data_IF_456104369817
#
_entry.id   IF_456104369817
#
_cell.length_a   1.000
_cell.length_b   1.000
_cell.length_c   1.000
_cell.angle_alpha   90.00
_cell.angle_beta   90.00
_cell.angle_gamma   90.00
#
_symmetry.space_group_name_H-M   'P 1'
#
loop_
_entity.id
_entity.type
_entity.pdbx_description
1 polymer ?
#
# COMPACT_ATOMS: atom_id res chain seq x y z
N UNK A 1 13.89 -2.39 24.90
CA UNK A 1 13.51 -1.06 25.35
C UNK A 1 13.97 -0.06 24.38
N UNK A 2 13.60 0.15 22.94
CA UNK A 2 13.50 0.52 22.08
C UNK A 2 13.96 2.20 21.87
N UNK A 3 14.73 2.98 21.50
CA UNK A 3 14.59 4.29 21.73
C UNK A 3 13.93 5.01 21.33
N UNK A 4 13.10 6.20 21.56
CA UNK A 4 11.77 6.77 20.84
C UNK A 4 12.51 7.68 20.01
N UNK A 5 12.38 7.42 18.30
CA UNK A 5 12.15 8.32 17.70
C UNK A 5 11.22 9.40 17.42
N UNK A 6 10.38 10.30 18.51
CA UNK A 6 9.95 11.02 18.42
C UNK A 6 9.76 12.74 18.10
N UNK A 7 9.61 13.72 18.00
CA UNK A 7 10.19 14.82 17.86
C UNK A 7 10.09 15.31 18.88
N UNK A 8 10.76 16.53 19.43
CA UNK A 8 10.82 16.95 21.31
C UNK A 8 9.26 17.13 21.54
N UNK A 9 8.34 17.53 20.50
CA UNK A 9 6.88 17.68 20.44
C UNK A 9 6.27 16.79 20.57
N UNK A 10 6.36 15.43 20.57
CA UNK A 10 6.43 14.20 20.03
C UNK A 10 4.77 14.01 18.90
N UNK A 11 4.81 14.87 18.26
CA UNK A 11 3.88 15.24 17.36
C UNK A 11 4.03 13.93 15.72
N UNK A 12 5.73 14.10 15.77
CA UNK A 12 5.87 13.07 14.15
C UNK A 12 6.74 12.30 14.92
N UNK A 13 6.77 10.72 13.83
CA UNK A 13 7.97 9.87 14.13
C UNK A 13 8.47 10.18 12.47
N UNK A 14 9.67 11.17 12.81
CA UNK A 14 10.57 11.09 11.64
C UNK A 14 10.82 9.70 10.75
N UNK A 15 10.57 9.13 11.09
CA UNK A 15 10.37 7.00 10.42
C UNK A 15 9.08 7.39 10.12
N UNK A 16 7.92 8.05 10.18
CA UNK A 16 6.98 7.48 9.43
C UNK A 16 6.86 8.02 8.05
N UNK A 17 7.37 9.03 7.35
CA UNK A 17 7.75 9.19 5.72
C UNK A 17 8.46 8.27 5.28
N UNK A 18 9.45 7.70 6.29
CA UNK A 18 10.52 6.33 5.10
C UNK A 18 9.81 5.45 5.30
N UNK A 19 9.11 4.95 6.35
CA UNK A 19 8.25 3.98 6.24
C UNK A 19 7.22 4.29 5.21
N UNK A 20 6.19 4.91 4.83
CA UNK A 20 5.53 4.53 3.88
C UNK A 20 6.12 4.88 2.61
N UNK A 21 7.03 5.57 2.57
CA UNK A 21 8.35 5.27 0.83
C UNK A 21 8.37 4.35 0.79
N UNK A 22 8.93 3.41 1.98
CA UNK A 22 9.62 2.19 1.51
C UNK A 22 8.72 1.05 1.22
N UNK A 23 7.11 1.22 2.14
CA UNK A 23 5.95 0.63 2.21
C UNK A 23 5.43 0.81 0.47
N UNK A 24 5.12 1.77 0.22
CA UNK A 24 5.29 2.16 -1.12
C UNK A 24 5.89 1.49 -2.37
N UNK A 25 6.96 1.79 -2.16
CA UNK A 25 8.31 1.31 -3.16
C UNK A 25 7.56 -0.59 -3.24
N UNK A 26 7.50 -1.41 -1.94
CA UNK A 26 7.08 -2.80 -2.09
C UNK A 26 6.09 -3.26 -3.07
N UNK A 27 5.14 -1.90 -2.40
CA UNK A 27 3.95 -3.00 -2.35
C UNK A 27 2.82 -2.12 -3.42
N UNK A 28 3.39 -0.54 -3.97
CA UNK A 28 2.69 -0.27 -4.64
C UNK A 28 1.77 0.93 -4.15
N UNK A 29 1.58 0.73 -2.82
CA UNK A 29 0.41 1.20 -2.06
C UNK A 29 0.38 2.29 -1.25
N UNK A 30 -0.23 3.46 -1.24
CA UNK A 30 -0.02 4.22 -0.29
C UNK A 30 -0.78 3.87 1.56
N UNK A 31 -0.64 4.83 2.32
CA UNK A 31 -0.45 4.78 3.68
C UNK A 31 -2.06 4.43 3.96
N UNK A 32 -2.92 4.51 3.41
CA UNK A 32 -5.17 4.27 3.79
C UNK A 32 -4.86 3.37 2.90
N UNK A 33 -4.25 2.56 1.89
CA UNK A 33 -4.57 1.16 1.13
C UNK A 33 -5.36 0.18 1.66
N UNK A 34 -6.67 0.04 1.03
CA UNK A 34 -7.71 -0.75 1.63
C UNK A 34 -8.36 -0.51 2.45
N UNK A 35 -8.58 1.24 3.09
CA UNK A 35 -9.12 2.30 4.03
C UNK A 35 -10.76 2.32 3.20
N UNK A 36 -11.55 2.04 3.80
CA UNK A 36 -13.02 2.69 3.66
C UNK A 36 -13.89 3.85 5.31
N UNK A 37 -13.55 4.63 4.74
CA UNK A 37 -14.52 5.55 5.63
C UNK A 37 -15.90 6.28 4.96
N UNK A 38 -16.37 6.79 6.22
CA UNK A 38 -17.38 8.07 6.14
C UNK A 38 -17.18 8.94 6.95
N UNK A 39 -17.37 10.20 6.38
CA UNK A 39 -17.02 11.39 6.66
C UNK A 39 -18.48 11.89 7.28
N UNK A 40 -18.58 12.77 8.66
CA UNK A 40 -19.58 13.26 8.88
C UNK A 40 -19.75 14.01 9.81
N UNK A 41 -20.24 15.65 9.71
CA UNK A 41 -20.00 16.75 10.70
C UNK A 41 -19.10 17.63 9.35
N UNK A 42 -18.78 18.53 10.12
CA UNK A 42 -17.41 19.80 9.84
C UNK A 42 -16.30 19.33 9.99
N UNK A 43 -14.97 19.31 9.13
CA UNK A 43 -13.91 18.68 9.85
C UNK A 43 -13.05 20.33 8.92
N UNK A 44 -13.09 21.01 10.80
CA UNK A 44 -12.26 22.15 11.02
C UNK A 44 -10.67 21.96 10.43
N UNK A 45 -9.80 20.88 11.21
CA UNK A 45 -8.73 20.90 11.68
C UNK A 45 -8.15 19.14 11.02
N UNK A 46 -7.89 18.87 10.08
CA UNK A 46 -7.67 19.30 9.10
C UNK A 46 -9.19 19.64 8.14
N UNK A 47 -9.25 20.46 7.11
CA UNK A 47 -10.45 20.52 6.56
C UNK A 47 -11.23 19.63 5.66
N UNK A 48 -12.26 19.42 5.38
CA UNK A 48 -12.38 18.13 4.57
C UNK A 48 -12.31 17.81 3.30
N UNK A 49 -11.95 19.03 2.69
CA UNK A 49 -10.93 19.03 0.89
C UNK A 49 -9.31 18.43 1.33
N UNK A 50 -8.93 18.87 2.04
CA UNK A 50 -7.23 18.27 2.69
C UNK A 50 -7.54 17.38 3.14
N UNK A 51 -8.54 17.03 3.64
CA UNK A 51 -8.96 15.05 4.41
C UNK A 51 -9.10 14.38 3.11
N UNK A 52 -10.44 14.70 2.49
CA UNK A 52 -10.33 14.19 1.03
C UNK A 52 -9.20 14.10 0.21
N UNK A 53 -8.03 14.78 0.03
CA UNK A 53 -6.95 14.23 -1.08
C UNK A 53 -6.04 13.90 -0.41
N UNK A 54 -5.63 13.63 0.76
CA UNK A 54 -4.88 12.85 2.19
C UNK A 54 -5.56 11.30 1.80
N UNK A 55 -6.75 11.28 2.11
CA UNK A 55 -6.99 9.85 1.70
C UNK A 55 -6.95 9.38 0.42
N UNK A 56 -7.56 10.27 -0.30
CA UNK A 56 -7.04 9.45 -1.58
C UNK A 56 -5.80 9.34 -2.36
N UNK A 57 -4.77 10.57 -1.59
CA UNK A 57 -3.46 9.93 -1.88
C UNK A 57 -2.62 9.02 -1.51
N UNK A 58 -3.22 8.39 -0.39
CA UNK A 58 -2.45 7.48 0.52
C UNK A 58 -3.92 5.92 0.02
N UNK A 59 -4.49 6.23 -1.11
CA UNK A 59 -4.70 5.04 -1.76
C UNK A 59 -5.85 4.35 -0.92
N UNK A 60 -6.78 5.33 -0.13
CA UNK A 60 -7.93 4.93 0.79
C UNK A 60 -9.40 5.47 0.37
N UNK A 61 -10.43 5.22 0.40
CA UNK A 61 -11.92 5.12 -0.34
C UNK A 61 -12.67 5.83 0.78
N UNK A 62 -13.22 7.01 0.37
CA UNK A 62 -14.06 7.33 1.08
C UNK A 62 -15.51 7.04 0.46
N UNK A 63 -16.16 6.65 1.29
CA UNK A 63 -17.54 6.22 0.43
C UNK A 63 -18.87 7.13 0.83
N UNK A 64 -18.84 8.15 1.90
CA UNK A 64 -19.73 9.12 1.53
C UNK A 64 -19.03 10.33 2.54
N UNK A 65 -19.44 11.63 2.15
CA UNK A 65 -19.32 12.72 2.83
C UNK A 65 -20.58 13.33 3.31
N UNK A 66 -21.53 13.14 3.30
CA UNK A 66 -22.60 13.89 3.95
C UNK A 66 -23.88 12.83 3.88
N UNK A 67 -24.87 12.55 4.77
CA UNK A 67 -26.19 11.64 4.92
C UNK A 67 -26.84 11.92 3.15
N UNK A 68 -27.04 10.77 2.75
CA UNK A 68 -27.94 9.23 3.70
C UNK A 68 -26.90 8.47 3.30
N UNK A 69 -26.04 8.05 4.62
CA UNK A 69 -25.18 6.63 4.82
C UNK A 69 -25.69 5.26 4.58
N UNK A 70 -26.80 5.24 4.40
CA UNK A 70 -27.47 4.05 4.58
C UNK A 70 -27.32 2.85 3.44
N UNK A 71 -26.45 3.36 2.36
CA UNK A 71 -25.88 2.47 1.11
C UNK A 71 -24.66 1.89 1.92
N UNK A 72 -24.02 2.48 3.01
CA UNK A 72 -22.90 2.04 3.08
C UNK A 72 -22.77 1.28 3.60
N UNK A 73 -23.40 1.25 5.15
CA UNK A 73 -23.20 0.81 6.12
C UNK A 73 -23.33 -0.66 6.43
N UNK A 74 -23.56 -1.72 5.52
CA UNK A 74 -23.48 -2.89 5.39
C UNK A 74 -21.85 -3.14 4.26
N UNK A 75 -21.26 -2.25 3.74
CA UNK A 75 -19.90 -2.31 2.96
C UNK A 75 -18.65 -2.58 3.58
N UNK A 76 -18.67 -2.73 5.30
CA UNK A 76 -17.63 -3.10 5.43
C UNK A 76 -16.90 -1.71 6.02
N UNK A 77 -17.38 -0.59 6.87
CA UNK A 77 -16.46 0.49 6.77
C UNK A 77 -15.86 0.67 8.09
N UNK A 78 -14.26 0.89 7.78
CA UNK A 78 -13.13 0.65 8.46
C UNK A 78 -13.31 1.96 9.17
N UNK A 79 -13.86 2.74 9.51
CA UNK A 79 -13.82 4.18 10.18
C UNK A 79 -15.14 4.95 9.84
N UNK A 80 -15.92 5.71 10.39
CA UNK A 80 -16.64 6.91 10.33
C UNK A 80 -16.11 7.85 10.87
N UNK A 81 -15.36 8.93 10.30
CA UNK A 81 -14.65 10.46 10.97
C UNK A 81 -15.79 11.25 11.07
N UNK A 82 -16.15 11.31 12.63
CA UNK A 82 -17.42 12.52 13.13
C UNK A 82 -16.51 13.37 13.68
N UNK A 83 -17.20 14.85 13.27
CA UNK A 83 -16.66 16.44 13.86
C UNK A 83 -16.96 15.84 16.02
N UNK A 84 -15.99 16.89 16.09
CA UNK A 84 -15.33 16.70 17.63
C UNK A 84 -16.83 17.28 18.19
N UNK A 85 -17.61 16.73 19.08
CA UNK A 85 -18.53 17.41 20.06
C UNK A 85 -19.89 17.22 19.63
N UNK A 86 -20.18 16.38 18.53
CA UNK A 86 -21.50 15.41 18.09
C UNK A 86 -21.72 14.96 19.41
N UNK A 87 -23.11 15.05 19.41
CA UNK A 87 -23.96 14.74 20.59
C UNK A 87 -24.04 13.01 20.10
N UNK A 88 -23.48 11.59 21.52
CA UNK A 88 -23.98 10.31 21.04
C UNK A 88 -25.61 10.28 20.89
N UNK A 89 -26.32 10.98 20.80
CA UNK A 89 -27.63 10.70 20.75
C UNK A 89 -27.77 11.43 19.17
N UNK A 90 -27.49 12.06 18.27
CA UNK A 90 -27.17 12.17 17.04
C UNK A 90 -27.87 10.73 16.50
N UNK A 91 -28.96 10.80 15.40
CA UNK A 91 -29.21 10.50 14.30
C UNK A 91 -28.02 9.03 13.32
N UNK A 92 -27.19 10.04 13.24
CA UNK A 92 -26.34 9.15 12.29
C UNK A 92 -25.44 8.17 13.27
N UNK A 93 -24.90 9.25 14.19
CA UNK A 93 -24.02 8.74 15.13
C UNK A 93 -24.52 7.01 15.96
N UNK A 94 -25.83 7.42 16.37
CA UNK A 94 -26.95 6.05 16.53
C UNK A 94 -26.72 4.83 15.58
N UNK A 95 -26.69 5.32 14.40
CA UNK A 95 -26.76 4.15 13.22
C UNK A 95 -25.32 3.89 12.53
N UNK A 96 -24.50 4.82 13.25
CA UNK A 96 -22.97 4.24 13.11
C UNK A 96 -22.77 3.12 14.41
N UNK A 97 -23.02 3.65 15.48
CA UNK A 97 -23.05 2.32 16.66
C UNK A 97 -23.70 1.25 16.36
N UNK A 98 -25.09 1.46 16.06
CA UNK A 98 -26.10 0.45 15.95
C UNK A 98 -25.04 -0.94 14.72
N UNK A 99 -24.26 -0.47 13.94
CA UNK A 99 -23.68 -1.54 12.57
C UNK A 99 -22.65 -1.45 13.65
N UNK A 100 -21.80 -1.41 14.67
CA UNK A 100 -20.54 -1.52 15.30
C UNK A 100 -19.11 -0.38 14.34
N UNK A 101 -19.60 0.38 13.82
CA UNK A 101 -18.66 1.36 13.20
C UNK A 101 -18.00 2.05 14.01
N UNK A 102 -16.53 1.87 14.24
CA UNK A 102 -15.69 2.54 15.29
C UNK A 102 -16.01 4.17 14.26
N UNK A 103 -16.04 5.13 15.57
CA UNK A 103 -16.22 6.20 15.41
C UNK A 103 -15.10 6.81 15.54
N UNK A 104 -14.16 8.14 14.65
CA UNK A 104 -13.10 8.53 15.01
C UNK A 104 -12.89 10.02 14.91
N UNK A 105 -11.93 10.74 15.58
CA UNK A 105 -12.10 12.41 14.92
C UNK A 105 -11.02 11.98 13.61
N UNK A 106 -10.90 13.70 12.91
CA UNK A 106 -10.35 13.70 11.55
C UNK A 106 -8.01 13.45 12.23
N UNK A 107 -7.93 13.81 13.59
CA UNK A 107 -6.90 13.73 14.23
C UNK A 107 -6.60 12.14 13.67
N UNK A 108 -7.34 11.35 14.06
CA UNK A 108 -7.03 9.87 14.28
C UNK A 108 -6.23 9.57 13.02
N UNK A 109 -6.67 9.76 11.48
CA UNK A 109 -5.92 9.99 10.24
C UNK A 109 -4.87 10.15 10.33
N UNK A 110 -4.32 12.23 10.80
CA UNK A 110 -3.36 12.39 10.83
C UNK A 110 -2.45 11.54 11.66
N UNK A 111 -2.66 11.05 13.28
CA UNK A 111 -1.92 10.23 13.47
C UNK A 111 -1.72 8.78 13.28
N UNK A 112 -2.32 8.30 12.81
CA UNK A 112 -1.73 7.14 11.72
C UNK A 112 -1.07 7.12 10.89
N UNK A 113 -0.92 8.37 9.68
CA UNK A 113 0.48 8.40 9.31
C UNK A 113 1.58 8.78 9.93
N UNK A 114 1.12 10.28 10.87
CA UNK A 114 2.59 10.55 11.07
C UNK A 114 3.15 9.76 12.37
N UNK A 115 2.66 8.45 12.93
CA UNK A 115 3.11 8.25 14.03
C UNK A 115 2.65 6.43 13.46
N UNK A 116 3.06 5.59 13.02
CA UNK A 116 2.68 4.37 12.76
C UNK A 116 3.25 3.39 13.70
N UNK A 117 2.45 2.25 14.85
CA UNK A 117 2.36 1.73 15.37
C UNK A 117 2.63 2.69 16.78
N UNK A 118 1.42 3.61 16.78
CA UNK A 118 1.32 4.42 18.43
C UNK A 118 -0.42 4.29 18.51
N UNK A 119 -0.43 4.02 19.76
CA UNK A 119 -1.74 3.92 20.11
C UNK A 119 -2.86 5.18 19.57
N UNK A 120 -3.87 4.89 18.82
CA UNK A 120 -4.85 5.99 17.99
C UNK A 120 -6.22 6.01 19.09
N UNK A 121 -6.15 5.64 20.22
CA UNK A 121 -7.00 5.34 20.93
C UNK A 121 -7.99 6.59 21.71
N UNK A 122 -6.93 7.79 22.08
CA UNK A 122 -7.47 9.00 21.97
C UNK A 122 -8.58 9.92 21.27
N UNK A 123 -8.31 9.22 19.86
CA UNK A 123 -9.37 9.85 18.53
C UNK A 123 -10.63 9.43 18.35
N UNK A 124 -10.67 8.09 19.41
CA UNK A 124 -11.76 7.31 19.11
C UNK A 124 -12.87 7.86 19.97
N UNK A 125 -13.96 7.97 19.46
CA UNK A 125 -15.13 8.97 20.17
C UNK A 125 -16.58 7.57 20.46
N UNK A 126 -17.07 7.92 21.27
CA UNK A 126 -18.27 7.09 22.09
C UNK A 126 -18.07 6.02 22.79
N UNK A 127 -16.98 5.65 23.13
CA UNK A 127 -16.47 4.00 23.33
C UNK A 127 -16.15 3.08 22.58
N UNK A 128 -15.90 3.44 21.20
CA UNK A 128 -15.75 2.29 20.04
C UNK A 128 -14.52 1.79 19.61
N UNK A 129 -13.57 1.71 21.04
CA UNK A 129 -12.05 1.21 21.03
C UNK A 129 -12.24 0.16 20.48
N UNK A 130 -12.85 -0.59 21.03
CA UNK A 130 -13.00 -2.18 20.75
C UNK A 130 -12.69 -2.07 18.67
N UNK A 131 -14.09 -1.86 18.42
CA UNK A 131 -14.42 -1.81 17.30
C UNK A 131 -13.25 -0.71 16.53
N UNK A 132 -12.56 0.01 17.10
CA UNK A 132 -11.24 0.98 16.06
C UNK A 132 -10.00 -0.34 16.19
N UNK A 133 -9.76 -0.59 16.94
CA UNK A 133 -8.81 -1.49 17.28
C UNK A 133 -8.45 -3.02 16.12
N UNK A 134 -10.15 -3.40 16.25
CA UNK A 134 -10.70 -4.50 15.26
C UNK A 134 -10.06 -4.10 13.50
N UNK A 135 -10.85 -3.17 13.50
CA UNK A 135 -10.78 -2.22 12.12
C UNK A 135 -8.96 -2.11 12.01
N UNK A 136 -8.30 -1.59 12.70
CA UNK A 136 -7.16 -1.19 12.70
C UNK A 136 -5.86 -2.43 12.66
N UNK A 137 -6.15 -3.01 13.13
CA UNK A 137 -5.60 -4.47 13.12
C UNK A 137 -6.00 -5.65 11.82
N UNK A 138 -7.26 -5.43 11.32
CA UNK A 138 -7.96 -6.27 9.84
C UNK A 138 -7.01 -5.12 8.68
N UNK A 139 -6.58 -4.01 9.35
CA UNK A 139 -6.06 -2.77 7.75
C UNK A 139 -4.84 -3.26 8.12
N UNK A 140 -3.88 -3.56 9.27
CA UNK A 140 -2.09 -4.19 9.45
C UNK A 140 -2.39 -5.34 8.77
N UNK A 141 -3.28 -6.66 9.20
CA UNK A 141 -2.93 -7.41 8.83
C UNK A 141 -3.19 -7.72 7.03
N UNK A 142 -4.07 -6.97 6.51
CA UNK A 142 -3.83 -6.93 5.20
C UNK A 142 -2.83 -6.59 4.29
N UNK A 143 -2.59 -5.34 4.86
CA UNK A 143 -0.99 -4.70 4.54
C UNK A 143 0.34 -6.11 4.66
N UNK A 144 0.12 -6.30 6.28
CA UNK A 144 1.44 -7.27 6.24
C UNK A 144 1.02 -8.73 5.40
N UNK A 145 0.35 -9.23 4.54
CA UNK A 145 -0.41 -10.21 3.95
C UNK A 145 0.48 -9.61 2.20
N UNK A 146 0.51 -8.12 2.01
CA UNK A 146 1.04 -8.01 0.77
C UNK A 146 2.37 -7.48 0.65
N UNK A 147 2.21 -7.57 1.95
CA UNK A 147 4.18 -7.59 1.99
C UNK A 147 5.12 -8.45 2.11
N UNK A 148 4.33 -9.90 2.38
CA UNK A 148 4.48 -10.99 2.87
C UNK A 148 4.74 -11.90 1.44
N UNK A 149 3.95 -11.61 0.65
CA UNK A 149 3.70 -11.94 -0.53
C UNK A 149 4.81 -10.90 -1.76
N UNK A 150 5.77 -10.86 -2.19
CA UNK A 150 6.81 -10.37 -2.84
C UNK A 150 5.86 -10.57 -4.51
N UNK A 151 5.41 -9.44 -4.73
CA UNK A 151 5.33 -9.07 -5.92
C UNK A 151 6.41 -8.95 -6.66
N UNK A 152 6.40 -10.55 -7.47
CA UNK A 152 7.97 -10.42 -8.20
C UNK A 152 7.12 -9.24 -9.61
N UNK A 153 8.48 -8.46 -9.77
CA UNK A 153 7.75 -6.77 -9.98
C UNK A 153 7.33 -7.47 -11.34
N UNK A 154 5.94 -6.84 -11.52
CA UNK A 154 4.70 -7.29 -12.39
C UNK A 154 5.77 -6.89 -13.59
N UNK A 155 6.30 -7.68 -14.73
CA UNK A 155 7.31 -7.86 -15.51
C UNK A 155 6.28 -6.99 -16.96
N UNK A 156 6.83 -5.87 -16.33
CA UNK A 156 5.78 -4.47 -16.98
C UNK A 156 6.25 -4.64 -18.60
N UNK A 157 5.26 -4.54 -19.45
CA UNK A 157 5.72 -4.76 -20.29
C UNK A 157 6.37 -5.73 -21.41
N UNK A 158 7.02 -6.59 -20.92
CA UNK A 158 7.89 -7.14 -21.81
C UNK A 158 7.47 -8.24 -22.74
N UNK A 159 7.52 -8.14 -23.98
CA UNK A 159 7.15 -9.16 -25.46
C UNK A 159 8.10 -10.26 -25.47
N UNK A 160 7.60 -11.52 -25.70
CA UNK A 160 8.37 -12.45 -25.98
C UNK A 160 9.56 -12.30 -26.73
N UNK A 161 10.50 -12.12 -27.22
CA UNK A 161 11.55 -11.74 -28.44
C UNK A 161 11.25 -13.23 -29.28
N UNK A 162 10.61 -14.04 -29.23
CA UNK A 162 10.34 -15.05 -30.37
C UNK A 162 9.15 -15.21 -30.89
N UNK A 163 8.25 -15.22 -30.43
CA UNK A 163 6.62 -15.23 -30.27
C UNK A 163 5.69 -13.81 -31.00
N UNK A 164 6.61 -12.81 -29.92
CA UNK A 164 5.92 -11.10 -29.41
C UNK A 164 5.01 -11.04 -28.76
N UNK A 165 4.50 -11.99 -28.37
CA UNK A 165 3.14 -12.12 -27.68
C UNK A 165 3.87 -11.32 -26.41
N UNK A 166 2.27 -11.62 -25.47
CA UNK A 166 2.78 -10.88 -24.34
C UNK A 166 1.50 -11.52 -23.34
N UNK A 167 1.25 -12.81 -24.01
CA UNK A 167 0.35 -13.63 -22.69
C UNK A 167 1.46 -14.35 -22.30
N UNK A 168 1.08 -14.91 -20.99
CA UNK A 168 1.41 -16.21 -20.14
C UNK A 168 2.57 -15.67 -19.52
N UNK A 169 2.47 -14.27 -18.79
CA UNK A 169 3.63 -14.21 -17.85
C UNK A 169 4.46 -14.63 -16.77
N UNK A 170 3.12 -15.58 -16.30
CA UNK A 170 4.20 -16.53 -15.34
C UNK A 170 4.45 -17.54 -15.82
N UNK A 171 4.59 -17.88 -17.17
CA UNK A 171 5.44 -18.71 -18.00
C UNK A 171 6.67 -18.14 -18.91
N UNK A 172 6.62 -16.86 -18.81
CA UNK A 172 7.85 -15.64 -19.13
C UNK A 172 9.27 -15.93 -18.45
N UNK A 173 10.38 -15.68 -19.30
CA UNK A 173 11.62 -15.86 -18.68
C UNK A 173 12.18 -14.85 -19.01
N UNK A 174 12.68 -13.74 -17.67
CA UNK A 174 13.26 -12.46 -18.42
C UNK A 174 14.79 -13.14 -17.70
N UNK A 175 15.50 -12.16 -18.87
CA UNK A 175 17.30 -12.71 -18.75
C UNK A 175 17.92 -11.62 -18.16
N UNK A 176 17.90 -12.35 -16.71
CA UNK A 176 19.06 -11.53 -15.85
C UNK A 176 18.99 -12.27 -14.51
N UNK A 177 20.03 -11.87 -13.59
CA UNK A 177 20.11 -12.19 -12.22
C UNK A 177 18.89 -11.59 -11.27
N UNK A 178 18.95 -12.65 -9.87
CA UNK A 178 17.99 -12.05 -8.86
C UNK A 178 18.37 -9.78 -8.78
N UNK A 179 19.60 -9.38 -9.24
CA UNK A 179 20.29 -8.47 -8.59
C UNK A 179 20.54 -7.59 -9.24
N UNK A 180 19.72 -7.79 -10.55
CA UNK A 180 19.54 -7.18 -11.87
C UNK A 180 21.05 -6.30 -12.79
N UNK A 181 21.73 -6.76 -12.28
CA UNK A 181 23.11 -6.58 -12.28
C UNK A 181 23.89 -6.86 -13.74
N UNK A 182 23.48 -8.22 -13.90
CA UNK A 182 23.90 -9.07 -15.38
C UNK A 182 22.58 -9.55 -16.23
N UNK A 183 22.33 -8.83 -17.29
CA UNK A 183 21.31 -9.50 -18.19
C UNK A 183 21.31 -8.37 -19.24
N UNK A 184 19.77 -8.54 -20.19
CA UNK A 184 19.26 -7.63 -20.68
C UNK A 184 17.43 -7.19 -20.75
N UNK A 185 16.96 -8.08 -19.93
CA UNK A 185 15.47 -7.90 -19.92
C UNK A 185 14.98 -7.72 -20.61
N UNK A 186 15.18 -9.00 -21.59
CA UNK A 186 14.26 -9.78 -22.69
C UNK A 186 13.42 -10.72 -22.11
N UNK A 187 12.10 -10.81 -22.12
CA UNK A 187 11.41 -12.06 -22.00
C UNK A 187 11.42 -13.11 -23.43
N UNK A 188 10.99 -14.01 -22.42
CA UNK A 188 10.91 -15.44 -23.25
C UNK A 188 9.75 -16.49 -22.56
N UNK A 189 8.73 -16.71 -23.63
CA UNK A 189 8.52 -18.36 -22.78
C UNK A 189 8.79 -19.43 -22.40
N UNK A 190 8.79 -20.15 -21.66
CA UNK A 190 9.41 -21.39 -21.55
C UNK A 190 9.34 -22.62 -22.58
N UNK A 191 8.34 -22.39 -23.36
CA UNK A 191 7.86 -22.65 -24.58
C UNK A 191 8.48 -22.14 -26.08
N UNK A 192 9.36 -20.96 -25.72
CA UNK A 192 9.53 -20.89 -26.48
C UNK A 192 11.36 -20.38 -26.46
N UNK A 193 11.81 -21.14 -25.77
CA UNK A 193 13.35 -21.07 -25.35
C UNK A 193 14.07 -22.57 -26.42
N UNK A 194 14.61 -22.27 -26.34
CA UNK A 194 15.83 -23.55 -27.08
C UNK A 194 16.60 -24.00 -26.32
N UNK A 195 16.76 -25.00 -26.05
CA UNK A 195 15.38 -26.30 -26.08
C UNK A 195 14.60 -25.58 -24.96
N UNK A 196 13.40 -26.21 -25.33
CA UNK A 196 11.95 -25.76 -24.63
C UNK A 196 12.20 -25.80 -23.05
N UNK A 197 11.74 -25.27 -22.04
CA UNK A 197 11.82 -25.96 -20.80
C UNK A 197 10.47 -26.05 -20.21
N UNK A 198 10.38 -27.18 -19.12
CA UNK A 198 9.15 -27.73 -18.98
C UNK A 198 8.67 -26.51 -17.81
N UNK A 199 9.40 -26.03 -17.00
CA UNK A 199 8.92 -25.21 -16.09
C UNK A 199 9.39 -23.99 -15.80
N UNK A 200 9.19 -23.02 -14.85
CA UNK A 200 9.83 -21.74 -14.66
C UNK A 200 11.61 -22.37 -13.88
N UNK A 201 12.63 -22.00 -14.42
CA UNK A 201 13.48 -22.39 -13.27
C UNK A 201 13.73 -21.09 -12.05
N UNK A 202 13.93 -22.19 -10.92
CA UNK A 202 14.18 -21.21 -9.96
C UNK A 202 15.46 -20.36 -9.66
N UNK A 203 16.54 -20.92 -10.68
CA UNK A 203 17.73 -20.08 -10.64
C UNK A 203 17.69 -18.68 -11.70
N UNK A 204 18.90 -17.95 -11.94
CA UNK A 204 18.54 -17.38 -12.81
C UNK A 204 18.74 -17.65 -14.20
N UNK A 205 17.78 -16.90 -14.93
CA UNK A 205 18.01 -17.17 -16.54
C UNK A 205 18.77 -16.18 -17.29
N UNK A 206 19.67 -16.67 -18.38
CA UNK A 206 20.16 -15.72 -19.48
C UNK A 206 19.84 -16.41 -21.01
N UNK A 207 19.97 -15.60 -21.67
CA UNK A 207 19.31 -15.50 -23.54
C UNK A 207 20.46 -16.05 -23.90
N UNK A 208 20.04 -16.78 -25.03
CA UNK A 208 21.44 -16.84 -25.95
C UNK A 208 22.64 -15.68 -26.11
N UNK A 209 21.90 -14.80 -25.35
CA UNK A 209 22.82 -13.67 -26.60
C UNK A 209 24.15 -13.22 -24.85
N UNK A 210 23.22 -13.27 -23.81
CA UNK A 210 23.79 -12.86 -22.53
C UNK A 210 24.62 -14.29 -22.27
N UNK A 211 24.08 -15.35 -22.69
CA UNK A 211 24.77 -16.77 -22.13
C UNK A 211 26.46 -16.98 -23.14
N UNK A 212 26.20 -16.27 -23.93
CA UNK A 212 27.68 -16.31 -24.87
C UNK A 212 28.80 -14.91 -24.80
N UNK A 213 27.94 -13.70 -24.00
CA UNK A 213 28.87 -13.01 -23.37
C UNK A 213 30.23 -13.39 -22.50
N UNK A 214 31.16 -13.72 -22.76
CA UNK A 214 32.35 -13.71 -21.46
C UNK A 214 32.26 -12.72 -20.25
N UNK A 215 32.40 -13.06 -19.42
CA UNK A 215 32.63 -12.05 -17.94
C UNK A 215 33.63 -11.30 -18.35
N UNK A 216 34.09 -10.03 -18.88
CA UNK A 216 34.57 -9.18 -18.94
C UNK A 216 34.25 -8.17 -17.86
N UNK A 217 35.11 -8.13 -16.87
CA UNK A 217 35.06 -7.11 -15.88
C UNK A 217 35.57 -5.77 -16.63
N UNK A 218 34.52 -4.82 -17.27
CA UNK A 218 35.15 -3.86 -17.78
C UNK A 218 34.59 -2.51 -17.07
N UNK A 219 35.58 -2.19 -15.76
CA UNK A 219 35.34 -0.82 -14.62
C UNK A 219 35.63 0.14 -16.17
N UNK A 220 35.51 1.25 -15.60
CA UNK A 220 34.82 2.50 -16.34
C UNK A 220 36.43 2.54 -17.55
N UNK A 221 35.44 3.31 -18.20
CA UNK A 221 36.02 4.96 -18.64
C UNK A 221 35.62 5.44 -19.64
N UNK A 222 34.78 6.69 -19.61
CA UNK A 222 34.12 7.90 -20.51
C UNK A 222 34.91 8.05 -21.59
N UNK A 223 34.01 9.05 -22.60
CA UNK A 223 34.48 10.14 -22.90
C UNK A 223 33.91 10.23 -23.95
N UNK A 224 32.84 11.81 -23.71
CA UNK A 224 32.20 13.09 -24.28
C UNK A 224 32.54 13.10 -26.09
N UNK A 225 31.49 13.19 -26.73
CA UNK A 225 31.41 13.95 -27.32
C UNK A 225 30.18 14.89 -27.71
#
# INVERSE_FOLDING_TARGET
MAQNGLSEDGQINLEAPRKWRLLKEKTGHGAFHGMKIVIYGECIAPSLDTLKRAVKAGDGTILATSPPYTRFLNTGIDFAVVSPGMPPVDVWVQEFLKHEIPCVTADYLVEYVCKPGYPLERHVQYATNVWAEKSYNGLKNRLEEEISDPRTPESTDVACEVCGARDRGDEMLICGDEGGSIGCGVGTHIDCCDPPLADVPEEDWFCSKCRKKPKNSKGKKGSKK
#
